data_IF_068437335263
#
_entry.id   IF_068437335263
#
_cell.length_a   1.000
_cell.length_b   1.000
_cell.length_c   1.000
_cell.angle_alpha   90.00
_cell.angle_beta   90.00
_cell.angle_gamma   90.00
#
_symmetry.space_group_name_H-M   'P 1'
#
loop_
_entity.id
_entity.type
_entity.pdbx_description
1 polymer ?
#
# COMPACT_ATOMS: atom_id res chain seq x y z
N UNK A 1 47.15 95.21 15.29
CA UNK A 1 45.91 94.55 15.51
C UNK A 1 45.69 93.18 14.98
N UNK A 2 45.60 92.00 15.68
CA UNK A 2 45.24 91.00 14.80
C UNK A 2 43.69 90.35 14.97
N UNK A 3 42.88 89.69 14.85
CA UNK A 3 41.23 89.13 15.54
C UNK A 3 42.17 87.95 15.30
N UNK A 4 41.75 87.43 16.60
CA UNK A 4 41.46 85.80 16.37
C UNK A 4 40.15 85.04 15.60
N UNK A 5 40.30 84.19 14.76
CA UNK A 5 39.22 83.07 14.37
C UNK A 5 38.86 82.19 15.30
N UNK A 6 37.85 82.08 16.46
CA UNK A 6 38.05 80.69 16.82
C UNK A 6 36.73 79.88 15.57
N UNK A 7 37.31 78.61 15.52
CA UNK A 7 36.68 77.61 14.55
C UNK A 7 35.82 76.32 15.78
N UNK A 8 34.60 76.98 15.94
CA UNK A 8 33.86 76.08 16.19
C UNK A 8 33.69 74.24 15.14
N UNK A 9 34.55 73.26 16.44
CA UNK A 9 33.82 71.90 15.63
C UNK A 9 32.78 71.61 16.13
N UNK A 10 32.22 71.37 15.42
CA UNK A 10 30.71 70.53 15.35
C UNK A 10 31.23 69.08 14.89
N UNK A 11 30.49 68.59 16.40
CA UNK A 11 30.54 67.41 16.61
C UNK A 11 29.01 66.53 16.33
N UNK A 12 29.60 65.63 14.89
CA UNK A 12 28.31 65.02 14.37
C UNK A 12 28.18 63.81 15.25
N UNK A 13 27.03 63.88 16.06
CA UNK A 13 26.78 62.90 16.76
C UNK A 13 25.90 61.64 15.72
N UNK A 14 26.45 60.48 15.02
CA UNK A 14 26.07 59.97 14.41
C UNK A 14 24.88 58.32 15.17
N UNK A 15 23.59 58.91 15.12
CA UNK A 15 23.02 57.82 15.76
C UNK A 15 23.35 56.17 14.55
N UNK A 16 23.45 55.23 15.78
CA UNK A 16 24.07 53.75 15.67
C UNK A 16 22.22 52.79 15.36
N UNK A 17 22.02 53.17 14.44
CA UNK A 17 20.63 52.40 14.22
C UNK A 17 20.72 51.05 14.56
N UNK A 18 20.40 50.64 14.95
CA UNK A 18 20.14 49.17 15.82
C UNK A 18 19.59 48.15 15.28
N UNK A 19 19.41 47.84 14.14
CA UNK A 19 19.05 46.40 13.62
C UNK A 19 18.85 45.45 13.78
N UNK A 20 17.20 45.69 14.95
CA UNK A 20 17.26 44.31 15.45
C UNK A 20 16.60 43.04 14.54
N UNK A 21 17.39 42.39 13.87
CA UNK A 21 17.21 41.77 12.87
C UNK A 21 16.11 40.49 14.19
N UNK A 22 14.71 40.73 13.83
CA UNK A 22 13.58 39.48 14.20
C UNK A 22 13.62 38.44 13.17
N UNK A 23 14.76 37.66 13.74
CA UNK A 23 14.40 36.53 13.57
C UNK A 23 13.05 35.69 13.54
N UNK A 24 11.88 35.57 12.42
CA UNK A 24 10.77 35.04 12.90
C UNK A 24 11.67 33.80 13.02
N UNK A 25 11.10 33.13 13.92
CA UNK A 25 11.01 31.37 13.62
C UNK A 25 9.99 30.57 13.56
N UNK A 26 10.00 30.71 12.00
CA UNK A 26 9.19 29.97 11.10
C UNK A 26 9.12 28.67 12.15
N UNK A 27 7.88 28.43 12.11
CA UNK A 27 7.59 27.32 12.61
C UNK A 27 7.85 25.82 12.09
N UNK A 28 8.62 25.24 12.46
CA UNK A 28 9.27 23.94 11.73
C UNK A 28 7.93 22.62 10.92
N UNK A 29 7.40 22.94 10.51
CA UNK A 29 6.11 22.14 10.18
C UNK A 29 6.77 20.53 10.95
N UNK A 30 6.01 20.16 11.66
CA UNK A 30 6.34 19.12 12.26
C UNK A 30 5.83 17.67 11.17
N UNK A 31 6.45 16.83 10.47
CA UNK A 31 6.34 15.47 10.27
C UNK A 31 5.24 14.97 10.45
N UNK A 32 4.23 15.14 9.41
CA UNK A 32 2.59 14.29 9.79
C UNK A 32 2.81 13.17 9.53
N UNK A 33 2.44 11.85 10.24
CA UNK A 33 3.01 10.60 10.21
C UNK A 33 1.46 10.30 9.77
N UNK A 34 1.51 9.59 8.56
CA UNK A 34 -0.65 8.76 8.54
C UNK A 34 0.32 7.18 8.70
N UNK A 35 -0.79 6.34 8.65
CA UNK A 35 -0.83 5.16 8.47
C UNK A 35 -2.44 4.54 7.62
N UNK A 36 -2.06 3.74 7.04
CA UNK A 36 -3.11 3.34 5.32
C UNK A 36 -2.81 1.85 6.64
N UNK A 37 -3.92 0.97 6.32
CA UNK A 37 -4.05 0.05 6.77
C UNK A 37 -5.21 -0.80 5.71
N UNK A 38 -4.95 -1.52 4.71
CA UNK A 38 -5.89 -1.97 3.95
C UNK A 38 -7.37 -2.73 3.92
N UNK A 39 -7.22 -3.48 5.24
CA UNK A 39 -7.92 -4.14 6.14
C UNK A 39 -8.95 -2.63 6.54
N UNK A 40 -8.52 -2.11 7.37
CA UNK A 40 -9.30 -0.99 7.72
C UNK A 40 -10.15 -0.45 6.94
N UNK A 41 -9.18 0.20 6.08
CA UNK A 41 -9.31 1.24 4.81
C UNK A 41 -9.99 0.39 3.59
N UNK A 42 -10.83 -0.53 3.85
CA UNK A 42 -11.58 -1.24 2.21
C UNK A 42 -12.89 -0.32 2.56
N UNK A 43 -12.83 -0.39 0.99
CA UNK A 43 -14.77 -0.11 0.91
C UNK A 43 -15.38 -0.72 -0.17
N UNK A 44 -16.92 -0.91 0.41
CA UNK A 44 -17.37 -1.42 -0.40
C UNK A 44 -18.46 -1.01 -1.36
N UNK A 45 -17.67 0.36 -1.43
CA UNK A 45 -18.95 1.28 -2.23
C UNK A 45 -17.92 2.32 -3.09
N UNK A 46 -17.37 2.91 -3.15
CA UNK A 46 -16.22 2.85 -3.43
C UNK A 46 -14.61 2.58 -3.78
N UNK A 47 -14.11 2.36 -5.66
CA UNK A 47 -12.79 1.83 -6.26
C UNK A 47 -12.43 2.99 -7.20
N UNK A 48 -11.47 3.55 -6.73
CA UNK A 48 -10.81 3.92 -5.89
C UNK A 48 -11.26 4.51 -4.37
N UNK A 49 -10.79 4.19 -2.98
CA UNK A 49 -11.28 4.52 -1.92
C UNK A 49 -9.93 5.16 -1.24
N UNK A 50 -10.18 6.24 -0.85
CA UNK A 50 -8.83 7.35 -0.61
C UNK A 50 -7.13 6.97 -1.56
N UNK A 51 -6.32 6.32 -0.40
CA UNK A 51 -5.52 6.47 -1.23
C UNK A 51 -5.29 4.98 -1.67
N UNK A 52 -6.00 4.09 -1.34
CA UNK A 52 -6.52 3.03 -2.40
C UNK A 52 -7.26 2.40 -3.08
N UNK A 53 -6.35 1.10 -4.08
CA UNK A 53 -7.20 0.83 -5.31
C UNK A 53 -7.36 -0.58 -5.33
N UNK A 54 -8.47 -1.33 -5.75
CA UNK A 54 -8.52 -2.18 -6.37
C UNK A 54 -8.83 -2.55 -7.35
N UNK A 55 -7.72 -3.44 -8.25
CA UNK A 55 -7.26 -3.62 -9.68
C UNK A 55 -7.43 -4.60 -10.41
N UNK A 56 -8.14 -4.79 -11.55
CA UNK A 56 -7.61 -5.92 -12.53
C UNK A 56 -6.00 -5.09 -13.75
N UNK A 57 -4.91 -5.43 -13.66
CA UNK A 57 -4.11 -4.86 -14.62
C UNK A 57 -3.71 -3.84 -13.61
N UNK A 58 -4.12 -2.20 -14.80
CA UNK A 58 -4.06 -1.22 -14.30
C UNK A 58 -5.01 -0.23 -14.15
N UNK A 59 -6.24 -0.87 -14.30
CA UNK A 59 -7.41 -0.32 -14.14
C UNK A 59 -8.33 -0.72 -12.38
N UNK A 60 -8.80 0.39 -12.20
CA UNK A 60 -9.48 -0.03 -10.63
C UNK A 60 -11.20 -0.53 -11.21
N UNK A 61 -11.14 -1.50 -10.62
CA UNK A 61 -12.66 -2.93 -10.84
C UNK A 61 -13.50 -1.87 -10.62
N UNK A 62 -14.11 -1.72 -11.27
CA UNK A 62 -15.57 -1.08 -11.41
C UNK A 62 -17.34 -1.71 -11.00
N UNK A 63 -16.92 -2.79 -10.83
CA UNK A 63 -17.86 -3.90 -10.22
C UNK A 63 -17.91 -4.18 -8.89
N UNK A 64 -18.80 -4.10 -7.93
CA UNK A 64 -18.84 -4.42 -6.48
C UNK A 64 -19.88 -5.85 -6.95
N UNK A 65 -19.64 -7.17 -6.27
CA UNK A 65 -20.74 -8.24 -6.17
C UNK A 65 -20.31 -9.01 -4.95
N UNK A 66 -21.44 -9.53 -4.70
CA UNK A 66 -21.44 -11.03 -3.54
C UNK A 66 -20.59 -12.05 -4.77
N UNK A 67 -19.88 -12.87 -4.10
CA UNK A 67 -19.10 -13.82 -4.93
C UNK A 67 -19.82 -15.31 -4.29
N UNK A 68 -19.07 -16.51 -4.62
CA UNK A 68 -19.06 -17.65 -3.56
C UNK A 68 -18.63 -17.57 -2.19
N UNK A 69 -20.04 -17.98 -1.62
CA UNK A 69 -19.86 -18.22 -0.28
C UNK A 69 -20.23 -16.99 0.41
N UNK A 70 -21.01 -16.32 -0.36
CA UNK A 70 -21.64 -15.06 0.21
C UNK A 70 -20.61 -13.57 0.24
N UNK A 71 -19.55 -14.20 0.03
CA UNK A 71 -17.98 -13.14 0.34
C UNK A 71 -18.28 -11.79 -0.48
N UNK A 72 -17.95 -10.87 -0.19
CA UNK A 72 -18.74 -9.80 -1.48
C UNK A 72 -17.19 -8.92 -1.75
N UNK A 73 -16.99 -8.25 -3.15
CA UNK A 73 -15.76 -8.01 -3.17
C UNK A 73 -16.00 -7.46 -4.67
N UNK A 74 -14.72 -6.65 -5.05
CA UNK A 74 -14.56 -5.89 -6.11
C UNK A 74 -13.92 -7.07 -7.72
N UNK A 75 -14.50 -7.24 -8.40
CA UNK A 75 -14.22 -8.51 -9.73
C UNK A 75 -15.29 -8.77 -10.19
N UNK A 76 -15.30 -9.90 -10.84
CA UNK A 76 -16.13 -10.95 -11.72
C UNK A 76 -15.66 -12.08 -10.97
N UNK A 77 -16.32 -12.97 -10.28
CA UNK A 77 -15.48 -14.57 -10.02
C UNK A 77 -16.43 -15.25 -10.79
N UNK A 78 -17.69 -15.25 -11.53
CA UNK A 78 -17.92 -16.69 -12.95
C UNK A 78 -17.45 -16.10 -14.18
N UNK A 79 -16.91 -16.78 -14.80
CA UNK A 79 -16.19 -17.45 -15.97
C UNK A 79 -14.67 -16.90 -15.91
N UNK A 80 -14.08 -17.23 -14.79
CA UNK A 80 -12.44 -17.17 -14.99
C UNK A 80 -11.96 -15.88 -14.97
N UNK A 81 -12.85 -14.85 -14.48
CA UNK A 81 -12.43 -13.42 -14.22
C UNK A 81 -11.85 -13.51 -12.44
N UNK A 82 -10.92 -12.71 -12.40
CA UNK A 82 -10.08 -12.69 -10.98
C UNK A 82 -11.36 -11.73 -9.86
N UNK A 83 -11.25 -11.54 -8.58
CA UNK A 83 -11.22 -10.96 -7.72
C UNK A 83 -10.58 -10.60 -6.48
N UNK A 84 -11.15 -9.18 -5.57
CA UNK A 84 -10.88 -8.87 -4.36
C UNK A 84 -11.63 -8.96 -3.92
N UNK A 85 -11.54 -9.70 -2.83
CA UNK A 85 -12.73 -9.81 -1.42
C UNK A 85 -12.38 -9.83 -0.44
N UNK A 86 -13.12 -9.02 0.60
CA UNK A 86 -13.15 -9.09 1.93
C UNK A 86 -13.33 -10.31 2.44
N UNK A 87 -12.71 -11.50 3.26
CA UNK A 87 -13.11 -12.34 3.60
C UNK A 87 -14.33 -12.06 5.04
N UNK A 88 -15.47 -13.11 5.03
CA UNK A 88 -16.31 -12.66 5.67
C UNK A 88 -16.61 -13.95 6.54
N UNK A 89 -16.09 -14.94 6.73
CA UNK A 89 -16.35 -16.15 7.08
C UNK A 89 -14.87 -17.02 7.28
N UNK A 90 -14.86 -17.37 8.76
CA UNK A 90 -14.00 -18.44 9.37
C UNK A 90 -13.76 -19.25 8.68
N UNK A 91 -12.54 -19.86 8.93
CA UNK A 91 -12.22 -21.80 8.25
C UNK A 91 -13.58 -22.26 9.32
N UNK A 92 -13.48 -23.42 8.58
CA UNK A 92 -14.97 -24.36 8.98
C UNK A 92 -16.22 -23.81 8.72
N UNK A 93 -16.69 -23.04 7.95
CA UNK A 93 -17.77 -22.47 7.78
C UNK A 93 -18.89 -23.45 6.57
N UNK A 94 -20.06 -23.56 6.97
CA UNK A 94 -20.24 -24.27 5.60
C UNK A 94 -20.69 -23.04 4.64
N UNK A 95 -20.80 -22.84 3.19
CA UNK A 95 -21.61 -22.19 2.13
C UNK A 95 -22.88 -22.20 2.32
N UNK A 96 -23.14 -21.36 1.53
CA UNK A 96 -24.99 -21.35 1.02
C UNK A 96 -25.21 -22.67 0.22
N UNK A 97 -24.43 -23.46 -0.31
CA UNK A 97 -24.48 -24.24 -1.11
C UNK A 97 -24.19 -25.77 -0.52
N UNK A 98 -23.55 -25.80 0.98
CA UNK A 98 -23.74 -26.50 1.84
C UNK A 98 -22.23 -27.31 1.65
N UNK A 99 -21.30 -27.07 1.02
CA UNK A 99 -19.91 -26.72 0.77
C UNK A 99 -19.29 -26.70 2.39
N UNK A 100 -18.80 -27.23 3.20
CA UNK A 100 -17.25 -26.66 3.77
C UNK A 100 -16.16 -26.23 3.37
N UNK A 101 -16.75 -24.77 4.16
CA UNK A 101 -15.72 -24.24 4.03
C UNK A 101 -15.17 -24.59 5.44
N UNK A 102 -13.70 -25.28 4.86
CA UNK A 102 -12.90 -26.77 6.30
C UNK A 102 -12.10 -26.13 5.85
N UNK A 103 -11.36 -26.77 6.79
CA UNK A 103 -9.24 -26.63 6.53
C UNK A 103 -8.80 -26.29 5.65
N UNK A 104 -9.51 -26.12 4.56
CA UNK A 104 -8.92 -25.80 2.87
C UNK A 104 -8.95 -24.30 2.54
N UNK A 105 -8.86 -23.82 3.81
CA UNK A 105 -9.28 -22.40 3.41
C UNK A 105 -8.48 -21.65 4.56
N UNK A 106 -7.32 -20.79 4.25
CA UNK A 106 -6.65 -19.90 5.64
C UNK A 106 -7.08 -18.54 5.90
N UNK A 107 -8.49 -18.24 5.82
CA UNK A 107 -9.52 -17.08 6.07
C UNK A 107 -9.82 -16.56 6.93
N UNK A 108 -9.67 -15.11 8.03
CA UNK A 108 -10.53 -15.52 8.77
C UNK A 108 -11.32 -14.25 8.37
N UNK A 109 -12.42 -13.72 9.60
CA UNK A 109 -13.34 -12.52 9.38
C UNK A 109 -12.65 -11.09 8.92
N UNK A 110 -12.66 -10.11 7.92
CA UNK A 110 -11.82 -8.82 7.82
C UNK A 110 -10.34 -9.41 6.76
N UNK A 111 -9.97 -10.31 6.49
CA UNK A 111 -8.44 -10.46 5.52
C UNK A 111 -9.79 -10.32 4.57
N UNK A 112 -8.49 -9.75 3.57
CA UNK A 112 -8.55 -9.10 2.03
C UNK A 112 -7.68 -10.76 1.03
N UNK A 113 -8.36 -11.23 0.68
CA UNK A 113 -7.76 -12.01 -0.30
C UNK A 113 -8.33 -11.72 -1.62
N UNK A 114 -7.13 -12.46 -2.47
CA UNK A 114 -7.34 -12.08 -3.92
C UNK A 114 -7.15 -13.24 -4.92
N UNK A 115 -8.49 -13.42 -5.55
CA UNK A 115 -8.37 -14.63 -6.34
C UNK A 115 -7.94 -14.74 -8.03
N UNK A 116 -6.50 -14.83 -7.70
CA UNK A 116 -5.67 -14.79 -9.19
C UNK A 116 -6.34 -15.28 -10.39
N UNK A 117 -6.02 -14.66 -11.26
CA UNK A 117 -6.83 -14.98 -12.79
C UNK A 117 -5.98 -16.20 -12.99
N UNK A 118 -7.19 -16.98 -13.94
CA UNK A 118 -6.61 -17.90 -15.10
C UNK A 118 -6.20 -17.50 -16.44
N UNK A 119 -4.61 -18.30 -16.60
CA UNK A 119 -4.29 -17.53 -18.04
C UNK A 119 -5.46 -17.91 -19.03
N UNK A 120 -6.60 -18.97 -19.68
CA UNK A 120 -6.93 -19.07 -20.21
C UNK A 120 -8.05 -17.87 -20.91
N UNK A 121 -8.79 -17.73 -19.64
CA UNK A 121 -9.87 -16.63 -19.08
C UNK A 121 -9.49 -15.24 -19.27
N UNK A 122 -8.08 -14.63 -19.17
CA UNK A 122 -7.92 -13.48 -19.33
C UNK A 122 -7.00 -13.02 -20.27
N UNK A 123 -6.65 -13.50 -21.36
CA UNK A 123 -5.85 -12.96 -21.85
C UNK A 123 -4.63 -13.26 -21.63
N UNK A 124 -3.59 -12.91 -22.56
CA UNK A 124 -2.24 -12.34 -22.30
C UNK A 124 -1.90 -11.70 -20.39
N UNK A 125 -1.44 -12.15 -19.42
CA UNK A 125 -0.77 -10.71 -18.71
C UNK A 125 -2.14 -10.10 -17.89
N UNK A 126 -3.05 -11.40 -17.80
CA UNK A 126 -3.87 -10.88 -16.44
C UNK A 126 -3.61 -10.80 -15.00
N UNK A 127 -3.09 -9.40 -14.31
CA UNK A 127 -2.89 -9.51 -12.77
C UNK A 127 -4.19 -9.18 -11.89
N UNK A 128 -4.17 -9.35 -10.87
CA UNK A 128 -5.25 -8.49 -9.77
C UNK A 128 -3.45 -7.56 -9.24
N UNK A 129 -4.27 -6.31 -8.53
CA UNK A 129 -3.46 -5.57 -7.69
C UNK A 129 -4.08 -5.28 -6.55
N UNK A 130 -3.71 -4.99 -5.57
CA UNK A 130 -3.76 -3.40 -4.43
C UNK A 130 -2.96 -2.46 -4.79
N UNK A 131 -3.18 -1.02 -4.62
CA UNK A 131 -2.43 -0.10 -5.11
C UNK A 131 -2.67 0.93 -3.97
N UNK A 132 -1.75 1.33 -3.12
CA UNK A 132 -1.60 2.45 -2.61
C UNK A 132 -1.03 3.58 -3.19
N UNK A 133 -1.49 4.80 -3.71
CA UNK A 133 -0.67 5.86 -3.98
C UNK A 133 -0.36 6.76 -3.01
N UNK A 134 0.80 7.32 -3.04
CA UNK A 134 1.20 8.22 -2.72
C UNK A 134 0.27 9.84 -1.99
N UNK A 135 0.46 10.40 -1.16
CA UNK A 135 -0.99 12.16 -1.29
C UNK A 135 0.19 13.03 -1.25
N UNK A 136 1.28 12.53 -1.22
CA UNK A 136 2.44 13.62 -0.92
C UNK A 136 3.70 13.42 -1.16
N UNK A 137 4.79 14.24 -1.14
CA UNK A 137 6.33 13.91 -0.96
C UNK A 137 6.98 13.28 0.02
N UNK A 138 7.62 12.42 1.04
CA UNK A 138 7.68 11.84 2.05
C UNK A 138 8.42 10.57 2.02
N UNK A 139 8.39 9.45 3.35
CA UNK A 139 9.34 8.42 3.68
C UNK A 139 7.85 7.80 3.63
N UNK A 140 8.27 6.51 3.28
CA UNK A 140 7.43 4.85 3.74
C UNK A 140 8.17 4.07 4.32
N UNK A 141 7.31 3.20 5.36
CA UNK A 141 7.53 2.12 5.73
C UNK A 141 6.54 1.39 5.56
N UNK A 142 6.23 -0.11 4.93
CA UNK A 142 5.76 -1.07 4.59
C UNK A 142 5.78 -2.10 5.85
N UNK A 143 4.85 -3.21 6.11
CA UNK A 143 4.53 -3.80 6.46
C UNK A 143 3.39 -4.62 5.94
N UNK A 144 3.49 -6.19 6.64
CA UNK A 144 2.75 -7.12 5.33
C UNK A 144 3.19 -8.59 5.73
N UNK A 145 1.81 -9.51 5.38
CA UNK A 145 1.89 -10.31 5.00
C UNK A 145 1.05 -11.28 3.57
N UNK A 146 1.45 -12.02 2.84
CA UNK A 146 0.94 -12.80 1.84
C UNK A 146 0.97 -14.41 1.93
N UNK A 147 -0.35 -14.76 2.13
CA UNK A 147 -0.23 -16.41 1.99
C UNK A 147 -1.44 -17.31 1.58
N UNK A 148 -1.11 -18.32 1.21
CA UNK A 148 -1.78 -19.09 0.56
C UNK A 148 -3.24 -19.53 1.56
N UNK A 149 -4.24 -18.52 0.22
CA UNK A 149 -6.21 -18.50 0.79
C UNK A 149 -6.21 -19.88 0.65
N UNK A 150 -5.61 -21.21 -0.10
CA UNK A 150 -6.40 -22.49 -0.61
C UNK A 150 -5.65 -23.57 -0.18
N UNK A 151 -5.69 -23.89 0.74
CA UNK A 151 -4.49 -24.78 1.25
C UNK A 151 -4.62 -26.33 0.42
N UNK A 152 -5.98 -26.61 0.19
CA UNK A 152 -5.72 -27.79 -0.11
C UNK A 152 -5.67 -27.90 -2.03
N UNK A 153 -5.68 -26.70 -2.89
CA UNK A 153 -5.00 -26.78 -3.75
C UNK A 153 -3.59 -26.68 -4.57
N UNK A 154 -3.03 -27.35 -5.61
CA UNK A 154 -1.59 -27.28 -6.03
C UNK A 154 -1.30 -26.36 -7.08
N UNK A 155 -1.93 -25.66 -7.18
CA UNK A 155 -2.36 -24.66 -7.48
C UNK A 155 -1.46 -23.04 -7.48
N UNK A 156 -0.31 -23.03 -8.37
CA UNK A 156 0.53 -22.17 -7.68
C UNK A 156 -0.04 -20.67 -7.91
N UNK A 157 0.82 -19.69 -7.20
CA UNK A 157 0.48 -17.91 -7.24
C UNK A 157 1.70 -17.38 -6.73
N UNK A 158 2.02 -16.56 -7.85
CA UNK A 158 3.18 -15.78 -7.44
C UNK A 158 2.65 -14.25 -7.31
N UNK A 159 3.48 -13.75 -5.73
CA UNK A 159 2.89 -12.32 -5.99
C UNK A 159 4.20 -11.63 -5.67
N UNK A 160 3.87 -10.36 -5.87
CA UNK A 160 5.22 -8.90 -6.00
C UNK A 160 4.96 -7.71 -5.27
N UNK A 161 5.37 -7.49 -4.10
CA UNK A 161 5.47 -6.09 -3.68
C UNK A 161 6.11 -5.17 -4.60
N UNK A 162 5.87 -4.05 -5.18
CA UNK A 162 6.14 -2.94 -6.22
C UNK A 162 6.22 -1.87 -5.74
N UNK A 163 6.91 -0.71 -5.98
CA UNK A 163 7.25 0.30 -5.13
C UNK A 163 8.05 1.34 -6.24
N UNK A 164 7.34 2.07 -6.68
CA UNK A 164 7.98 3.08 -7.60
C UNK A 164 8.28 2.66 -9.56
N UNK A 165 7.48 1.04 -9.82
CA UNK A 165 7.98 0.17 -10.79
C UNK A 165 8.99 -0.70 -10.20
N UNK A 166 9.46 -0.31 -9.56
CA UNK A 166 10.44 -1.87 -9.05
C UNK A 166 10.44 -2.53 -7.90
N UNK A 167 9.99 -3.89 -8.43
CA UNK A 167 9.88 -5.32 -7.49
C UNK A 167 11.10 -5.11 -6.30
N UNK A 168 10.44 -4.84 -5.22
CA UNK A 168 11.30 -4.92 -4.03
C UNK A 168 10.83 -6.10 -3.02
N UNK A 169 10.13 -6.89 -3.28
CA UNK A 169 9.76 -8.24 -2.51
C UNK A 169 9.27 -8.83 -3.72
N UNK A 170 9.25 -10.66 -3.35
CA UNK A 170 8.52 -11.58 -4.73
C UNK A 170 8.80 -12.67 -3.55
N UNK A 171 7.27 -13.61 -4.08
CA UNK A 171 7.60 -15.00 -3.82
C UNK A 171 6.65 -15.84 -5.20
N UNK A 172 7.68 -16.63 -5.89
CA UNK A 172 6.83 -17.45 -6.98
C UNK A 172 5.53 -18.43 -6.49
N UNK A 173 5.66 -18.98 -5.47
CA UNK A 173 4.85 -19.78 -5.14
C UNK A 173 4.54 -19.71 -3.50
N UNK A 174 3.24 -19.40 -3.12
CA UNK A 174 2.63 -19.34 -2.06
C UNK A 174 2.25 -20.79 -1.33
N UNK A 175 1.95 -21.65 -2.37
CA UNK A 175 1.77 -23.09 -1.68
C UNK A 175 2.03 -23.19 -0.81
N UNK A 176 1.08 -23.64 0.42
CA UNK A 176 1.97 -24.37 1.80
C UNK A 176 2.80 -23.02 3.07
N UNK A 177 2.20 -21.58 2.37
CA UNK A 177 2.34 -20.79 3.43
C UNK A 177 1.42 -20.46 4.23
N UNK A 178 1.12 -21.02 5.37
CA UNK A 178 -0.15 -20.53 5.86
C UNK A 178 0.43 -18.63 6.32
N UNK A 179 -0.36 -18.36 7.04
CA UNK A 179 -0.84 -17.01 7.75
C UNK A 179 0.11 -16.10 8.40
N UNK A 180 0.34 -17.10 9.51
CA UNK A 180 1.59 -16.94 10.46
C UNK A 180 3.09 -17.68 10.28
N UNK A 181 3.13 -18.39 9.05
CA UNK A 181 4.42 -18.60 9.12
C UNK A 181 5.33 -17.52 8.66
N UNK A 182 6.80 -17.37 9.20
CA UNK A 182 7.72 -16.18 8.88
C UNK A 182 8.02 -16.52 7.31
N UNK A 183 7.45 -17.22 6.63
CA UNK A 183 7.54 -17.19 5.03
C UNK A 183 6.51 -16.53 4.12
N UNK A 184 5.32 -16.34 5.30
CA UNK A 184 4.12 -15.01 4.07
C UNK A 184 4.36 -13.72 4.36
N UNK A 185 5.89 -13.12 5.63
CA UNK A 185 5.71 -12.23 5.51
C UNK A 185 6.83 -11.35 4.49
N UNK A 186 6.15 -10.11 3.97
CA UNK A 186 7.20 -9.08 2.98
C UNK A 186 8.68 -9.44 3.21
N UNK A 187 8.93 -9.04 4.15
CA UNK A 187 10.48 -8.96 4.67
C UNK A 187 11.55 -10.49 5.05
N UNK A 188 10.57 -11.42 4.45
CA UNK A 188 11.45 -12.59 4.46
C UNK A 188 11.49 -13.17 2.93
N UNK A 189 10.95 -12.25 2.04
CA UNK A 189 10.64 -12.11 0.73
C UNK A 189 11.14 -11.39 0.24
N UNK A 190 12.18 -10.02 0.65
CA UNK A 190 12.90 -9.07 0.17
C UNK A 190 14.14 -9.40 -1.23
N UNK A 191 13.63 -8.85 -1.81
CA UNK A 191 14.78 -9.40 -3.23
C UNK A 191 16.03 -8.11 -2.33
N UNK A 192 17.16 -9.00 -3.04
CA UNK A 192 18.78 -8.77 -2.41
C UNK A 192 18.98 -6.95 -2.47
N UNK A 193 19.44 -6.37 -1.62
CA UNK A 193 19.66 -5.09 -1.49
C UNK A 193 18.17 -3.92 -1.29
N UNK A 194 16.88 -4.52 -0.90
CA UNK A 194 15.84 -3.91 -0.89
C UNK A 194 15.53 -3.88 0.66
N UNK A 195 14.50 -2.93 0.74
CA UNK A 195 14.21 -2.81 2.43
C UNK A 195 12.91 -2.45 2.45
N UNK A 196 12.23 -2.41 3.19
CA UNK A 196 10.67 -1.99 3.12
C UNK A 196 10.45 -0.90 4.08
N UNK A 197 11.26 -0.02 4.80
CA UNK A 197 12.03 1.31 5.61
C UNK A 197 12.37 2.06 5.12
N UNK A 198 12.14 3.50 5.53
CA UNK A 198 12.37 4.89 4.84
C UNK A 198 12.51 4.81 3.48
N UNK A 199 11.40 4.52 2.90
CA UNK A 199 11.53 4.26 0.95
C UNK A 199 10.93 5.53 0.73
N UNK A 200 12.09 6.56 -0.06
CA UNK A 200 11.40 7.67 -0.58
C UNK A 200 10.08 7.61 -1.58
N UNK A 201 9.49 8.54 -1.45
CA UNK A 201 7.95 8.70 -2.73
C UNK A 201 7.79 9.97 -2.89
N UNK A 202 7.17 10.04 -4.29
CA UNK A 202 6.71 11.32 -4.45
C UNK A 202 5.43 11.35 -4.34
N UNK A 203 4.51 12.57 -4.72
CA UNK A 203 3.18 12.63 -4.94
C UNK A 203 2.59 11.82 -5.88
N UNK A 204 1.80 10.93 -5.71
CA UNK A 204 1.38 10.09 -7.10
C UNK A 204 2.17 8.90 -7.24
N UNK A 205 3.40 8.39 -6.22
CA UNK A 205 4.12 7.63 -6.48
C UNK A 205 3.29 6.00 -5.69
N UNK A 206 3.58 4.92 -6.51
CA UNK A 206 2.65 3.43 -6.16
C UNK A 206 3.15 2.65 -5.41
N UNK A 207 2.60 2.19 -4.22
CA UNK A 207 2.85 0.93 -4.32
C UNK A 207 1.67 -0.13 -4.27
N UNK A 208 2.58 -0.97 -4.75
CA UNK A 208 1.49 -2.28 -5.78
C UNK A 208 1.76 -3.43 -5.07
N UNK A 209 0.86 -4.29 -4.36
CA UNK A 209 1.10 -5.48 -4.11
C UNK A 209 0.02 -6.57 -5.50
N UNK A 210 0.48 -7.59 -6.04
CA UNK A 210 0.49 -7.71 -7.05
C UNK A 210 0.57 -9.47 -6.90
N UNK A 211 -0.65 -9.60 -7.91
CA UNK A 211 -0.72 -11.34 -7.54
C UNK A 211 -0.87 -11.85 -9.56
N UNK A 212 -0.66 -12.83 -9.57
CA UNK A 212 -0.57 -13.48 -10.99
C UNK A 212 -0.46 -15.36 -10.71
N UNK A 213 -1.43 -15.46 -11.69
CA UNK A 213 -0.80 -17.08 -11.87
C UNK A 213 -0.86 -17.50 -13.30
N UNK A 214 0.11 -18.57 -13.10
CA UNK A 214 0.27 -18.74 -15.13
C UNK A 214 -0.57 -20.61 -15.07
N UNK A 215 -1.32 -21.23 -13.93
CA UNK A 215 -1.90 -21.91 -14.18
C UNK A 215 -3.48 -21.49 -14.62
N UNK A 216 -3.87 -22.95 -15.31
CA UNK A 216 -5.37 -23.23 -15.82
C UNK A 216 -6.63 -22.40 -14.77
N UNK A 217 -6.54 -22.43 -13.37
CA UNK A 217 -7.56 -21.86 -12.69
C UNK A 217 -6.84 -21.63 -11.68
N UNK A 218 -7.65 -20.20 -11.08
CA UNK A 218 -7.38 -19.05 -10.25
C UNK A 218 -6.83 -19.71 -8.99
N UNK A 219 -6.51 -18.59 -7.97
CA UNK A 219 -6.03 -19.37 -6.55
C UNK A 219 -6.35 -18.11 -5.84
N UNK A 220 -6.48 -18.42 -4.52
CA UNK A 220 -6.39 -17.68 -3.25
C UNK A 220 -5.15 -17.42 -2.78
N UNK A 221 -4.65 -15.52 -2.69
CA UNK A 221 -4.05 -15.12 -2.01
C UNK A 221 -4.57 -14.13 -0.92
N UNK A 222 -3.69 -14.58 0.34
CA UNK A 222 -4.54 -13.54 1.52
C UNK A 222 -3.25 -12.73 1.51
N UNK A 223 -3.79 -11.17 1.81
CA UNK A 223 -2.96 -10.50 2.25
C UNK A 223 -3.24 -9.62 3.22
N UNK A 224 -2.50 -8.78 4.32
CA UNK A 224 -2.49 -8.17 5.09
C UNK A 224 -1.40 -7.28 4.38
N UNK A 225 -1.71 -5.40 4.34
CA UNK A 225 -0.39 -4.60 3.98
C UNK A 225 -1.01 -3.43 5.02
N UNK A 226 -0.11 -2.63 5.40
CA UNK A 226 0.10 -1.11 6.10
C UNK A 226 1.15 -0.65 5.54
N UNK A 227 1.20 0.59 5.24
CA UNK A 227 2.03 1.73 4.71
C UNK A 227 1.88 3.06 5.71
N UNK A 228 3.34 3.12 6.51
CA UNK A 228 3.38 4.69 7.80
C UNK A 228 4.04 5.20 6.59
N UNK A 229 3.23 6.51 6.47
CA UNK A 229 3.86 7.39 5.54
C UNK A 229 4.19 8.37 6.67
N UNK A 230 5.21 9.06 6.41
CA UNK A 230 6.05 10.62 7.14
C UNK A 230 5.84 11.41 6.00
N UNK A 231 5.15 12.29 6.36
CA UNK A 231 5.52 13.36 5.15
C UNK A 231 6.70 14.27 5.89
N UNK A 232 6.88 14.79 4.19
CA UNK A 232 7.83 15.46 4.84
C UNK A 232 7.66 16.89 4.64
N UNK A 233 7.77 18.06 5.50
CA UNK A 233 7.54 19.54 5.81
C UNK A 233 7.79 20.37 4.42
N UNK A 234 7.38 21.45 4.07
CA UNK A 234 7.61 22.15 3.03
C UNK A 234 8.94 22.68 3.53
#
# INVERSE_FOLDING_TARGET
MKPFLRVLSHRLVVPALLSLALFQLVPRAQASKAVYDLNRDWSTTQNPNGAWSYNQNNAPISVFQTFWWGQAGWGYLWLGDGGIIKGSYPTGMTDPFGNVVGPAFDWQPGDVMMHALSVPYGGDTTFLNVRWTSPGDGEIDISGTAWDGEIFSDRDVAWMLIVGGKTIAARHSVIGVHRDDAGARFECNLLAGNTLKHLRVAAGDVVEFRVATDTYYGHFVGINEQITFYQHGP
#
